data_IF_083410221644
#
_entry.id   IF_083410221644
#
_cell.length_a   1.000
_cell.length_b   1.000
_cell.length_c   1.000
_cell.angle_alpha   90.00
_cell.angle_beta   90.00
_cell.angle_gamma   90.00
#
_symmetry.space_group_name_H-M   'P 1'
#
loop_
_entity.id
_entity.type
_entity.pdbx_description
1 polymer ?
#
# COMPACT_ATOMS: atom_id res chain seq x y z
N UNK A 1 -36.65 22.47 21.75
CA UNK A 1 -36.23 21.32 22.44
C UNK A 1 -36.27 20.06 21.25
N UNK A 2 -37.11 19.25 20.88
CA UNK A 2 -37.10 18.46 19.95
C UNK A 2 -36.30 18.49 18.86
N UNK A 3 -36.20 20.06 18.16
CA UNK A 3 -35.40 20.29 16.76
C UNK A 3 -34.48 20.32 17.12
N UNK A 4 -33.33 20.95 18.06
CA UNK A 4 -31.59 20.95 18.55
C UNK A 4 -31.10 19.28 18.86
N UNK A 5 -31.99 18.30 19.10
CA UNK A 5 -31.84 17.07 19.22
C UNK A 5 -31.90 16.56 17.77
N UNK A 6 -32.28 16.43 16.79
CA UNK A 6 -31.86 16.04 15.33
C UNK A 6 -30.99 16.38 14.22
N UNK A 7 -30.67 18.14 14.98
CA UNK A 7 -29.53 18.55 14.04
C UNK A 7 -28.30 17.94 14.90
N UNK A 8 -27.86 17.56 15.83
CA UNK A 8 -26.83 16.89 16.44
C UNK A 8 -26.42 15.38 15.93
N UNK A 9 -27.59 15.08 15.50
CA UNK A 9 -27.34 13.22 14.87
C UNK A 9 -26.96 13.32 13.58
N UNK A 10 -26.95 14.11 13.41
CA UNK A 10 -26.29 14.30 11.33
C UNK A 10 -25.29 14.58 11.45
N UNK A 11 -24.78 15.53 12.21
CA UNK A 11 -23.21 15.31 12.59
C UNK A 11 -21.96 14.96 12.65
N UNK A 12 -22.38 13.64 13.06
CA UNK A 12 -21.92 12.58 13.67
C UNK A 12 -21.15 11.59 12.88
N UNK A 13 -22.22 11.75 11.68
CA UNK A 13 -21.71 10.40 10.76
C UNK A 13 -20.99 10.82 9.68
N UNK A 14 -19.98 12.35 9.51
CA UNK A 14 -19.76 12.82 8.28
C UNK A 14 -17.74 12.53 8.73
N UNK A 15 -17.65 12.13 9.96
CA UNK A 15 -16.01 12.30 10.09
C UNK A 15 -15.41 11.57 9.83
N UNK A 16 -16.02 10.05 9.44
CA UNK A 16 -15.90 8.44 9.22
C UNK A 16 -15.03 8.90 7.52
N UNK A 17 -15.68 9.52 6.46
CA UNK A 17 -15.48 9.51 5.35
C UNK A 17 -14.34 9.43 4.69
N UNK A 18 -14.00 10.85 5.78
CA UNK A 18 -12.72 11.53 5.12
C UNK A 18 -11.45 11.27 5.55
N UNK A 19 -10.95 9.83 6.83
CA UNK A 19 -10.06 9.40 7.14
C UNK A 19 -9.40 8.48 6.52
N UNK A 20 -10.44 7.24 5.43
CA UNK A 20 -9.67 6.67 4.34
C UNK A 20 -9.56 7.88 2.73
N UNK A 21 -8.72 8.28 2.81
CA UNK A 21 -7.61 8.78 1.45
C UNK A 21 -7.62 7.28 0.70
N UNK A 22 -8.32 7.64 -0.65
CA UNK A 22 -8.42 5.88 -1.45
C UNK A 22 -6.59 5.74 -2.15
N UNK A 23 -6.43 5.45 -1.33
CA UNK A 23 -4.53 5.08 -2.00
C UNK A 23 -4.61 4.43 -3.18
N UNK A 24 -3.78 5.50 -4.03
CA UNK A 24 -4.03 4.71 -5.66
C UNK A 24 -3.62 3.29 -5.78
N UNK A 25 -4.20 2.43 -6.63
CA UNK A 25 -4.37 1.13 -7.04
C UNK A 25 -2.76 0.46 -6.92
N UNK A 26 -2.10 1.55 -7.71
CA UNK A 26 -0.77 1.48 -8.12
C UNK A 26 0.48 1.81 -6.81
N UNK A 27 -0.26 2.11 -5.48
CA UNK A 27 0.57 2.40 -4.87
C UNK A 27 1.50 0.95 -4.27
N UNK A 28 2.52 0.88 -4.06
CA UNK A 28 2.92 -0.51 -3.61
C UNK A 28 4.50 0.17 -2.60
N UNK A 29 5.17 -1.13 -1.90
CA UNK A 29 6.29 -0.88 -0.91
C UNK A 29 6.10 0.02 0.21
N UNK A 30 4.19 0.69 0.66
CA UNK A 30 3.96 1.49 1.69
C UNK A 30 3.94 2.69 1.76
N UNK A 31 4.46 3.28 0.16
CA UNK A 31 4.41 4.63 -0.10
C UNK A 31 3.21 5.09 -0.78
N UNK A 32 3.13 6.43 -1.50
CA UNK A 32 2.17 6.55 -2.55
C UNK A 32 2.88 6.90 -3.83
N UNK A 33 2.34 6.15 -4.63
CA UNK A 33 3.01 6.57 -6.32
C UNK A 33 3.11 7.70 -6.77
N UNK A 34 1.72 9.20 -6.65
CA UNK A 34 1.90 10.34 -7.05
C UNK A 34 3.07 10.63 -5.63
N UNK A 35 3.98 10.32 -5.04
CA UNK A 35 4.80 10.92 -3.93
C UNK A 35 6.23 10.79 -5.05
N UNK A 36 6.67 9.65 -5.30
CA UNK A 36 7.90 8.82 -5.87
C UNK A 36 7.32 7.62 -6.64
N UNK A 37 7.98 8.33 -7.75
CA UNK A 37 8.19 6.55 -9.57
C UNK A 37 8.20 5.33 -8.43
N UNK A 38 9.21 5.08 -7.55
CA UNK A 38 9.91 3.96 -7.32
C UNK A 38 8.58 3.37 -5.98
N UNK A 39 7.56 3.96 -5.70
CA UNK A 39 6.35 3.51 -5.00
C UNK A 39 5.41 3.26 -6.04
N UNK A 40 5.47 2.85 -7.39
CA UNK A 40 4.41 2.33 -8.47
C UNK A 40 4.95 0.84 -8.70
N UNK A 41 3.34 0.45 -8.49
CA UNK A 41 4.10 -1.35 -8.79
C UNK A 41 4.22 -1.27 -10.08
N UNK A 42 3.86 -0.79 -11.44
CA UNK A 42 5.01 -0.96 -12.60
C UNK A 42 6.02 -0.34 -12.54
N UNK A 43 6.62 0.41 -11.91
CA UNK A 43 7.94 0.68 -12.54
C UNK A 43 8.98 0.09 -12.02
N UNK A 44 10.02 -0.17 -13.24
CA UNK A 44 11.26 -1.01 -12.92
C UNK A 44 11.72 -1.05 -12.09
N UNK A 45 12.45 -2.01 -11.64
CA UNK A 45 13.38 -2.18 -10.42
C UNK A 45 14.60 -1.88 -11.05
N UNK A 46 15.48 -0.46 -10.49
CA UNK A 46 16.46 -0.27 -10.80
C UNK A 46 17.79 -0.84 -10.44
N UNK A 47 17.57 -1.50 -9.71
CA UNK A 47 18.36 -2.91 -8.59
C UNK A 47 19.27 -3.72 -9.66
N UNK A 48 19.92 -4.22 -8.82
CA UNK A 48 20.62 -5.59 -9.61
C UNK A 48 19.80 -6.46 -9.27
N UNK A 49 19.83 -7.97 -9.87
CA UNK A 49 19.04 -8.80 -9.39
C UNK A 49 19.46 -9.83 -7.94
N UNK A 50 18.61 -9.61 -7.31
CA UNK A 50 18.81 -9.94 -5.42
C UNK A 50 19.62 -11.29 -5.81
N UNK A 51 20.79 -11.66 -5.18
CA UNK A 51 21.40 -13.49 -5.18
C UNK A 51 21.22 -13.66 -3.80
N UNK A 52 20.36 -13.64 -3.08
CA UNK A 52 19.83 -14.15 -1.69
C UNK A 52 18.50 -14.90 -1.90
N UNK A 53 18.65 -15.39 -0.86
CA UNK A 53 16.71 -16.68 -0.44
C UNK A 53 16.20 -15.73 0.66
N UNK A 54 17.07 -14.76 1.60
CA UNK A 54 16.46 -14.40 2.94
C UNK A 54 15.76 -13.25 2.19
N UNK A 55 14.35 -13.06 2.61
CA UNK A 55 13.67 -11.63 1.86
C UNK A 55 13.59 -10.48 2.87
N UNK A 56 14.88 -10.65 3.89
CA UNK A 56 14.80 -9.69 4.77
C UNK A 56 16.13 -8.87 4.19
N UNK A 57 16.73 -9.30 3.51
CA UNK A 57 17.76 -8.75 2.22
C UNK A 57 17.71 -8.12 1.22
N UNK A 58 16.19 -8.66 0.92
CA UNK A 58 15.49 -8.00 -0.47
C UNK A 58 14.66 -6.55 -0.54
N UNK A 59 14.87 -5.88 -1.39
CA UNK A 59 13.81 -4.89 -1.59
C UNK A 59 12.54 -5.47 -1.84
N UNK A 60 11.24 -4.65 -1.39
CA UNK A 60 9.84 -4.96 -1.95
C UNK A 60 9.50 -5.06 -3.39
N UNK A 61 10.61 -4.49 -4.39
CA UNK A 61 10.67 -4.77 -5.52
C UNK A 61 11.46 -6.17 -5.93
N UNK A 62 12.24 -6.72 -5.22
CA UNK A 62 12.96 -7.81 -5.73
C UNK A 62 11.44 -9.11 -5.33
N UNK A 63 10.88 -8.90 -4.31
CA UNK A 63 10.33 -9.43 -3.84
C UNK A 63 8.79 -9.53 -4.93
N UNK A 64 8.34 -7.98 -5.11
CA UNK A 64 7.63 -8.32 -5.96
C UNK A 64 8.06 -9.00 -7.55
N UNK A 65 9.04 -8.94 -8.41
CA UNK A 65 9.95 -9.23 -9.75
C UNK A 65 9.84 -10.86 -9.27
N UNK A 66 10.50 -11.41 -8.31
CA UNK A 66 10.01 -12.59 -7.60
C UNK A 66 9.24 -13.32 -7.69
N UNK A 67 8.15 -12.97 -7.35
CA UNK A 67 6.59 -12.92 -7.38
C UNK A 67 5.76 -13.03 -9.14
N UNK A 68 6.67 -12.01 -9.98
CA UNK A 68 6.51 -12.15 -11.13
C UNK A 68 6.70 -12.88 -12.45
N UNK A 69 7.75 -13.37 -11.56
CA UNK A 69 8.99 -14.35 -12.19
C UNK A 69 8.48 -16.07 -11.61
N UNK A 70 7.51 -16.50 -10.97
CA UNK A 70 7.17 -17.45 -10.37
C UNK A 70 7.29 -17.94 -9.01
N UNK A 71 8.27 -17.11 -8.46
CA UNK A 71 8.82 -17.43 -6.68
C UNK A 71 7.56 -17.70 -5.75
N UNK A 72 6.42 -18.10 -5.44
CA UNK A 72 5.40 -18.00 -4.77
C UNK A 72 5.42 -19.05 -3.49
N UNK A 73 6.70 -19.56 -3.47
CA UNK A 73 6.67 -20.23 -1.50
C UNK A 73 7.73 -19.50 -0.66
N UNK A 74 7.46 -18.86 0.55
CA UNK A 74 8.14 -18.43 1.26
C UNK A 74 8.42 -19.57 2.56
N UNK A 75 9.82 -19.24 3.02
CA UNK A 75 10.10 -20.51 3.99
C UNK A 75 10.06 -19.37 5.27
N UNK A 76 9.25 -20.37 6.30
CA UNK A 76 9.26 -19.42 7.59
C UNK A 76 9.79 -20.59 8.38
N UNK A 77 10.71 -19.79 9.62
CA UNK A 77 11.57 -21.05 9.86
C UNK A 77 10.75 -20.96 11.63
#
# INVERSE_FOLDING_TARGET
MRTILTVSVLLLNATGACAQQQRDSNSMGGGDCASNVYNCADTPNPLPEATTVWIEEMTWMDVRDALNSGKTTAIIP
#
